data_IF_036517790709
#
_entry.id   IF_036517790709
#
_cell.length_a   1.000
_cell.length_b   1.000
_cell.length_c   1.000
_cell.angle_alpha   90.00
_cell.angle_beta   90.00
_cell.angle_gamma   90.00
#
_symmetry.space_group_name_H-M   'P 1'
#
loop_
_entity.id
_entity.type
_entity.pdbx_description
1 polymer ?
#
# COMPACT_ATOMS: atom_id res chain seq x y z
N UNK A 1 -8.32 15.74 2.89
CA UNK A 1 -8.72 16.96 3.93
C UNK A 1 -10.00 16.86 4.50
N UNK A 2 -10.72 17.54 3.13
CA UNK A 2 -12.56 18.18 3.38
C UNK A 2 -13.02 16.98 3.84
N UNK A 3 -12.99 15.68 2.65
CA UNK A 3 -14.03 14.20 3.10
C UNK A 3 -13.96 14.12 4.79
N UNK A 4 -12.78 13.72 4.93
CA UNK A 4 -12.76 13.56 6.74
C UNK A 4 -12.75 14.41 7.59
N UNK A 5 -12.83 15.77 7.16
CA UNK A 5 -13.66 16.95 8.41
C UNK A 5 -14.68 16.74 8.45
N UNK A 6 -15.63 16.21 7.20
CA UNK A 6 -17.06 16.51 7.31
C UNK A 6 -17.34 14.43 8.00
N UNK A 7 -16.68 13.42 7.95
CA UNK A 7 -16.56 12.29 8.40
C UNK A 7 -16.55 12.36 9.66
N UNK A 8 -15.73 13.41 10.44
CA UNK A 8 -15.62 13.82 11.67
C UNK A 8 -16.77 14.26 12.56
N UNK A 9 -17.46 14.96 12.15
CA UNK A 9 -18.59 15.59 12.05
C UNK A 9 -19.90 14.51 12.32
N UNK A 10 -20.08 13.90 11.22
CA UNK A 10 -20.47 12.72 11.45
C UNK A 10 -20.12 11.93 12.46
N UNK A 11 -19.04 12.17 13.12
CA UNK A 11 -18.76 10.33 13.70
C UNK A 11 -18.94 11.51 15.07
N UNK A 12 -18.34 12.29 15.59
CA UNK A 12 -18.92 13.33 16.64
C UNK A 12 -20.17 13.27 17.02
N UNK A 13 -20.71 13.79 15.96
CA UNK A 13 -22.50 13.92 15.88
C UNK A 13 -23.65 12.76 16.29
N UNK A 14 -23.23 11.50 15.35
CA UNK A 14 -23.57 10.44 15.57
C UNK A 14 -22.95 9.14 16.10
N UNK A 15 -23.19 9.23 17.71
CA UNK A 15 -22.48 8.16 18.47
C UNK A 15 -22.57 6.62 18.28
N UNK A 16 -22.94 6.55 17.14
CA UNK A 16 -23.51 4.82 16.82
C UNK A 16 -21.96 3.70 16.36
N UNK A 17 -22.44 2.80 16.59
CA UNK A 17 -21.31 1.98 15.72
C UNK A 17 -21.37 1.09 14.44
N UNK A 18 -20.68 1.64 13.98
CA UNK A 18 -20.80 1.27 12.21
C UNK A 18 -20.58 2.57 11.35
N UNK A 19 -20.14 3.33 11.59
CA UNK A 19 -19.70 4.47 10.73
C UNK A 19 -20.64 4.90 9.78
N UNK A 20 -20.16 4.68 8.25
CA UNK A 20 -20.92 5.01 7.13
C UNK A 20 -22.71 4.11 6.85
N UNK A 21 -22.65 2.72 7.53
CA UNK A 21 -23.38 2.04 7.81
C UNK A 21 -24.64 3.02 8.47
N UNK A 22 -24.42 2.80 9.88
CA UNK A 22 -25.16 3.68 10.85
C UNK A 22 -25.16 5.33 10.72
N UNK A 23 -24.63 6.30 9.83
CA UNK A 23 -24.85 7.16 9.31
C UNK A 23 -25.51 7.54 8.40
N UNK A 24 -26.04 6.58 7.37
CA UNK A 24 -26.84 6.39 6.65
C UNK A 24 -28.43 5.75 6.72
N UNK A 25 -28.32 4.71 8.13
CA UNK A 25 -29.41 4.23 8.99
C UNK A 25 -30.12 5.56 9.06
N UNK A 26 -29.49 6.39 10.30
CA UNK A 26 -29.70 7.93 10.79
C UNK A 26 -30.92 8.63 10.16
N UNK A 27 -30.52 9.16 8.99
CA UNK A 27 -31.29 9.66 7.87
C UNK A 27 -32.87 8.93 7.38
N UNK A 28 -32.47 7.43 7.47
CA UNK A 28 -33.66 6.71 7.28
C UNK A 28 -33.23 6.04 5.51
N UNK A 29 -31.85 6.28 5.69
CA UNK A 29 -31.48 5.47 4.07
C UNK A 29 -31.23 4.32 4.00
N UNK A 30 -32.18 3.77 4.46
CA UNK A 30 -32.19 1.85 4.51
C UNK A 30 -31.17 1.19 3.21
N UNK A 31 -31.83 0.93 2.23
CA UNK A 31 -31.30 0.53 0.72
C UNK A 31 -30.18 0.80 0.62
N UNK A 32 -29.73 2.48 0.47
CA UNK A 32 -28.45 2.80 0.58
C UNK A 32 -27.63 2.55 1.38
N UNK A 33 -28.24 2.16 2.99
CA UNK A 33 -27.22 1.67 3.84
C UNK A 33 -26.77 -0.06 3.65
N UNK A 34 -27.46 -0.55 2.95
CA UNK A 34 -27.63 -1.98 2.38
C UNK A 34 -26.78 -2.36 1.31
N UNK A 35 -26.64 -1.06 0.24
CA UNK A 35 -26.15 -1.63 -0.98
C UNK A 35 -24.63 -1.18 -0.97
N UNK A 36 -24.53 -0.50 -0.07
CA UNK A 36 -22.86 0.33 0.58
C UNK A 36 -22.26 -0.76 1.44
N UNK A 37 -23.21 -1.46 2.24
CA UNK A 37 -22.43 -2.85 2.70
C UNK A 37 -22.54 -4.01 1.86
N UNK A 38 -23.53 -4.16 1.36
CA UNK A 38 -23.00 -5.46 -0.31
C UNK A 38 -21.58 -5.22 -0.79
N UNK A 39 -21.39 -3.76 -1.27
CA UNK A 39 -20.34 -3.16 -2.48
C UNK A 39 -18.72 -3.90 -1.55
N UNK A 40 -19.05 -3.17 -0.08
CA UNK A 40 -18.15 -3.07 0.63
C UNK A 40 -17.65 -4.98 0.99
N UNK A 41 -18.03 -5.20 1.28
CA UNK A 41 -18.06 -6.96 1.55
C UNK A 41 -17.35 -7.62 0.52
N UNK A 42 -18.45 -7.55 -1.05
CA UNK A 42 -18.56 -8.44 -1.70
C UNK A 42 -17.60 -7.96 -2.92
N UNK A 43 -16.90 -6.03 -2.91
CA UNK A 43 -16.42 -5.92 -3.54
C UNK A 43 -15.31 -5.10 -3.29
N UNK A 44 -15.10 -4.18 -2.11
CA UNK A 44 -14.23 -2.98 -1.99
C UNK A 44 -13.20 -3.78 -1.44
N UNK A 45 -13.46 -4.30 0.17
CA UNK A 45 -12.28 -5.26 0.15
C UNK A 45 -11.98 -6.73 0.22
N UNK A 46 -12.67 -7.16 -0.46
CA UNK A 46 -11.57 -8.30 -1.62
C UNK A 46 -10.82 -7.90 -2.08
N UNK A 47 -11.26 -7.03 -3.17
CA UNK A 47 -10.41 -6.65 -4.01
C UNK A 47 -9.05 -6.22 -3.43
N UNK A 48 -9.36 -4.84 -2.31
CA UNK A 48 -8.14 -4.50 -1.96
C UNK A 48 -7.48 -5.32 -1.01
N UNK A 49 -7.60 -6.60 -0.69
CA UNK A 49 -7.11 -7.55 0.06
C UNK A 49 -6.15 -8.26 -1.36
N UNK A 50 -6.66 -8.30 -2.53
CA UNK A 50 -6.04 -9.04 -3.42
C UNK A 50 -5.07 -8.04 -4.62
N UNK A 51 -5.22 -6.75 -4.13
CA UNK A 51 -4.38 -5.84 -4.72
C UNK A 51 -3.37 -5.95 -3.66
N UNK A 52 -2.97 -5.76 -2.45
CA UNK A 52 -2.05 -6.20 -1.60
C UNK A 52 -1.53 -7.65 -1.15
N UNK A 53 -2.14 -8.44 -1.91
CA UNK A 53 -1.54 -9.75 -1.80
C UNK A 53 -1.02 -10.37 -3.13
N UNK A 54 -1.14 -9.50 -4.18
CA UNK A 54 -0.61 -9.97 -5.62
C UNK A 54 0.90 -8.33 -5.34
N UNK A 55 0.64 -7.49 -4.73
CA UNK A 55 1.35 -6.69 -4.50
C UNK A 55 2.68 -7.21 -3.99
N UNK A 56 2.21 -7.84 -2.58
CA UNK A 56 3.63 -8.33 -1.79
C UNK A 56 4.25 -9.71 -2.71
N UNK A 57 3.52 -10.46 -3.53
CA UNK A 57 3.99 -11.93 -4.47
C UNK A 57 5.19 -10.97 -5.15
N UNK A 58 4.50 -9.95 -5.53
CA UNK A 58 5.78 -9.37 -6.79
C UNK A 58 6.79 -8.75 -6.28
N UNK A 59 6.58 -7.97 -4.78
CA UNK A 59 8.10 -7.41 -4.31
C UNK A 59 9.03 -8.60 -3.95
N UNK A 60 8.47 -10.02 -3.22
CA UNK A 60 8.97 -10.88 -2.55
C UNK A 60 10.09 -11.61 -3.57
N UNK A 61 9.37 -11.67 -4.87
CA UNK A 61 9.91 -12.39 -5.37
C UNK A 61 11.11 -11.63 -6.57
N UNK A 62 10.77 -10.45 -6.51
CA UNK A 62 12.38 -9.60 -6.58
C UNK A 62 13.68 -9.49 -5.76
N UNK A 63 13.54 -10.28 -4.35
CA UNK A 63 14.43 -10.21 -3.54
C UNK A 63 15.24 -11.63 -4.06
N UNK A 64 16.41 -10.89 -3.91
CA UNK A 64 17.72 -12.31 -4.75
C UNK A 64 17.65 -13.44 -3.88
N UNK A 65 17.89 -13.29 -2.90
CA UNK A 65 18.14 -14.18 -1.86
C UNK A 65 16.74 -15.00 -1.53
N UNK A 66 15.35 -14.63 -1.51
CA UNK A 66 14.21 -15.09 -1.35
C UNK A 66 14.25 -16.37 -3.04
N UNK A 67 14.42 -15.48 -4.36
CA UNK A 67 14.40 -15.89 -5.26
C UNK A 67 15.20 -17.46 -5.43
N UNK A 68 16.36 -17.20 -4.83
CA UNK A 68 17.22 -18.46 -4.82
C UNK A 68 16.93 -19.61 -3.88
N UNK A 69 15.90 -19.40 -2.94
CA UNK A 69 15.57 -19.74 -2.19
C UNK A 69 14.51 -21.03 -2.62
N UNK A 70 13.53 -20.28 -3.16
CA UNK A 70 12.68 -20.52 -3.77
C UNK A 70 12.01 -20.99 -5.21
N UNK A 71 13.21 -20.74 -5.64
CA UNK A 71 13.49 -21.71 -6.87
C UNK A 71 14.29 -23.18 -6.64
N UNK A 72 15.35 -23.32 -5.67
CA UNK A 72 15.46 -24.80 -4.74
C UNK A 72 14.14 -25.19 -4.44
N UNK A 73 13.82 -24.54 -3.70
CA UNK A 73 12.21 -25.81 -3.08
C UNK A 73 11.29 -25.78 -4.48
N UNK A 74 11.05 -24.80 -5.30
CA UNK A 74 9.79 -25.02 -6.64
C UNK A 74 10.60 -26.51 -7.21
N UNK A 75 11.87 -26.53 -7.51
CA UNK A 75 12.55 -27.86 -8.51
C UNK A 75 12.55 -29.39 -7.67
N UNK A 76 12.26 -29.18 -6.59
CA UNK A 76 12.62 -30.00 -5.40
C UNK A 76 11.16 -30.75 -4.78
N UNK A 77 9.89 -29.61 -4.94
CA UNK A 77 8.48 -30.05 -4.97
C UNK A 77 8.08 -30.50 -6.59
N UNK A 78 8.59 -29.93 -7.39
CA UNK A 78 8.31 -30.25 -9.08
C UNK A 78 9.72 -30.88 -9.60
N UNK A 79 10.02 -31.73 -9.65
CA UNK A 79 11.14 -32.33 -10.25
C UNK A 79 10.61 -32.42 -11.59
N UNK A 80 10.89 -31.46 -12.45
CA UNK A 80 10.36 -31.17 -13.94
C UNK A 80 11.78 -31.43 -14.49
N UNK A 81 12.33 -32.36 -14.87
CA UNK A 81 13.98 -33.02 -15.01
C UNK A 81 13.98 -33.68 -16.48
N UNK A 82 12.33 -33.67 -16.64
CA UNK A 82 11.84 -34.31 -18.21
C UNK A 82 11.14 -33.58 -19.12
N UNK A 83 11.04 -32.38 -18.99
CA UNK A 83 10.24 -31.22 -19.69
C UNK A 83 11.08 -29.72 -20.06
N UNK A 84 11.57 -29.73 -19.13
CA UNK A 84 12.35 -28.40 -19.72
C UNK A 84 13.08 -27.76 -20.83
N UNK A 85 12.87 -28.93 -21.75
CA UNK A 85 13.02 -28.13 -23.07
C UNK A 85 12.20 -27.85 -24.30
N UNK A 86 10.94 -28.72 -23.54
CA UNK A 86 9.66 -28.82 -24.38
C UNK A 86 8.40 -27.72 -24.30
N UNK A 87 8.61 -26.98 -22.78
CA UNK A 87 8.60 -25.99 -22.70
C UNK A 87 8.95 -24.90 -22.35
N UNK A 88 9.55 -24.00 -22.73
CA UNK A 88 9.61 -22.60 -22.30
C UNK A 88 9.39 -22.03 -20.75
N UNK A 89 9.73 -22.33 -20.03
CA UNK A 89 9.48 -21.47 -18.84
C UNK A 89 9.22 -19.88 -18.55
N UNK A 90 8.34 -19.78 -19.73
CA UNK A 90 7.81 -18.63 -20.19
C UNK A 90 7.23 -17.75 -19.14
N UNK A 91 6.93 -16.34 -19.16
CA UNK A 91 7.09 -14.87 -17.79
C UNK A 91 5.49 -15.84 -17.53
N UNK A 92 4.35 -16.34 -17.87
CA UNK A 92 3.25 -17.28 -16.99
C UNK A 92 3.86 -17.72 -15.99
N UNK A 93 4.42 -18.50 -15.81
CA UNK A 93 5.07 -19.27 -14.70
C UNK A 93 5.48 -18.09 -13.24
N UNK A 94 6.16 -17.66 -13.50
CA UNK A 94 6.43 -16.18 -12.84
C UNK A 94 5.49 -15.54 -12.89
N UNK A 95 4.36 -14.75 -13.56
CA UNK A 95 3.27 -13.84 -12.66
C UNK A 95 2.45 -14.96 -11.83
N UNK A 96 2.28 -16.52 -12.23
CA UNK A 96 1.12 -17.42 -11.41
C UNK A 96 2.16 -17.57 -10.09
N UNK A 97 3.25 -18.03 -10.22
CA UNK A 97 3.85 -17.80 -8.87
C UNK A 97 3.90 -17.03 -8.21
N UNK A 98 4.12 -15.88 -8.76
CA UNK A 98 3.96 -14.60 -7.53
C UNK A 98 3.05 -14.56 -7.04
N UNK A 99 1.85 -14.76 -7.69
CA UNK A 99 0.46 -14.47 -7.35
C UNK A 99 -0.07 -15.12 -6.41
N UNK A 100 0.36 -16.95 -6.25
CA UNK A 100 -0.17 -17.74 -5.82
C UNK A 100 0.37 -17.69 -4.14
N UNK A 101 1.71 -17.42 -4.24
CA UNK A 101 3.03 -16.92 -3.00
C UNK A 101 2.16 -15.55 -2.10
N UNK A 102 1.55 -14.58 -3.09
CA UNK A 102 0.81 -13.34 -2.19
C UNK A 102 -0.53 -14.29 -1.57
N UNK A 103 -1.27 -14.85 -2.28
CA UNK A 103 -2.35 -15.38 -1.71
C UNK A 103 -2.16 -16.14 -0.56
N UNK A 104 -1.47 -17.25 -0.70
CA UNK A 104 -0.87 -18.56 0.29
C UNK A 104 -0.78 -17.75 1.27
N UNK A 105 0.01 -16.51 1.39
CA UNK A 105 0.34 -15.35 2.45
C UNK A 105 -1.04 -15.13 3.01
N UNK A 106 -1.86 -14.12 2.18
CA UNK A 106 -3.39 -14.20 2.53
C UNK A 106 -4.25 -15.26 3.41
N UNK A 107 -4.07 -16.56 3.29
CA UNK A 107 -4.35 -17.83 3.55
C UNK A 107 -4.40 -17.95 5.15
N UNK A 108 -2.67 -17.80 5.14
CA UNK A 108 -2.22 -17.98 6.22
C UNK A 108 -2.28 -17.00 7.11
N UNK A 109 -2.69 -16.10 6.78
CA UNK A 109 -2.89 -14.57 7.94
C UNK A 109 -4.15 -14.73 7.96
N UNK A 110 -5.51 -15.36 7.37
CA UNK A 110 -6.63 -15.68 7.59
C UNK A 110 -6.30 -16.87 8.65
N UNK A 111 -5.87 -17.91 8.34
CA UNK A 111 -6.22 -18.79 9.45
C UNK A 111 -5.48 -18.76 10.70
N UNK A 112 -4.30 -17.80 10.91
CA UNK A 112 -3.52 -16.88 12.18
C UNK A 112 -4.61 -15.78 12.94
N UNK A 113 -5.63 -15.36 11.99
CA UNK A 113 -6.36 -14.06 12.75
C UNK A 113 -7.24 -14.68 13.21
N UNK A 114 -8.07 -16.17 12.59
CA UNK A 114 -8.88 -17.28 13.26
C UNK A 114 -8.11 -17.92 14.93
N UNK A 115 -6.86 -18.16 14.66
CA UNK A 115 -6.68 -19.39 15.27
C UNK A 115 -5.80 -18.60 16.79
N UNK A 116 -5.56 -17.55 16.84
CA UNK A 116 -5.52 -16.33 18.15
C UNK A 116 -4.46 -15.07 17.16
N UNK A 117 -5.66 -14.07 17.71
CA UNK A 117 -5.42 -12.59 17.39
C UNK A 117 -4.56 -12.18 18.11
N UNK A 118 -4.91 -12.45 20.04
CA UNK A 118 -3.53 -11.21 20.58
C UNK A 118 -2.45 -12.38 20.48
N UNK A 119 -2.04 -13.24 20.53
CA UNK A 119 -0.83 -14.12 20.48
C UNK A 119 0.27 -14.36 19.49
N UNK A 120 -0.61 -14.22 18.39
CA UNK A 120 -0.18 -14.09 16.41
C UNK A 120 -0.17 -12.97 15.85
N UNK A 121 -1.30 -12.78 15.81
CA UNK A 121 -1.53 -11.56 15.12
C UNK A 121 -1.55 -10.30 15.03
N UNK A 122 -1.75 -10.12 16.29
CA UNK A 122 -1.17 -8.22 17.20
C UNK A 122 0.01 -8.13 16.98
N UNK A 123 1.07 -9.03 17.75
CA UNK A 123 2.31 -8.68 17.40
C UNK A 123 2.62 -8.87 16.02
N UNK A 124 2.31 -9.62 15.43
CA UNK A 124 2.84 -9.41 13.53
C UNK A 124 2.53 -8.09 13.08
N UNK A 125 0.97 -7.52 13.38
CA UNK A 125 0.98 -6.50 12.57
C UNK A 125 1.44 -5.71 13.49
N UNK A 126 2.17 -5.94 14.73
CA UNK A 126 3.00 -4.70 15.28
C UNK A 126 4.53 -4.46 14.12
N UNK A 127 4.86 -5.70 14.20
CA UNK A 127 6.32 -6.27 13.57
C UNK A 127 6.41 -5.22 12.27
N UNK A 128 5.12 -5.93 11.28
CA UNK A 128 5.13 -5.15 9.89
C UNK A 128 4.98 -3.63 9.84
N UNK A 129 4.24 -3.25 10.85
CA UNK A 129 4.16 -1.88 11.04
C UNK A 129 5.65 -1.01 11.39
N UNK A 130 6.17 -1.61 12.06
CA UNK A 130 7.47 -0.91 12.36
C UNK A 130 8.05 -1.21 11.38
N UNK A 131 8.65 -2.38 10.46
CA UNK A 131 9.62 -2.95 9.31
C UNK A 131 9.14 -1.92 8.49
N UNK A 132 7.81 -1.18 7.80
CA UNK A 132 7.00 -0.65 6.78
C UNK A 132 8.02 0.84 6.76
N UNK A 133 7.42 1.44 8.30
CA UNK A 133 8.12 2.61 8.99
C UNK A 133 9.51 3.05 8.53
N UNK A 134 10.31 1.98 8.98
CA UNK A 134 12.33 2.02 8.72
C UNK A 134 11.78 1.71 7.18
N UNK A 135 11.18 1.12 6.25
CA UNK A 135 11.81 1.07 4.98
C UNK A 135 11.49 2.31 4.23
N UNK A 136 10.15 3.20 4.54
CA UNK A 136 10.17 4.13 4.26
C UNK A 136 10.84 5.24 4.55
N UNK A 137 11.57 4.93 6.25
CA UNK A 137 12.60 5.81 6.65
C UNK A 137 13.96 6.04 5.80
N UNK A 138 14.61 4.62 5.60
CA UNK A 138 15.42 4.49 4.77
C UNK A 138 15.71 4.90 3.14
N UNK A 139 14.04 4.63 2.64
CA UNK A 139 14.24 5.62 1.09
C UNK A 139 13.98 7.40 1.15
N UNK A 140 13.50 7.81 2.33
CA UNK A 140 13.68 9.24 2.39
C UNK A 140 14.89 9.79 2.61
N UNK A 141 14.96 9.14 3.78
CA UNK A 141 16.78 9.34 3.91
C UNK A 141 17.72 9.30 3.08
N UNK A 142 17.85 8.65 2.40
CA UNK A 142 19.32 7.77 1.17
C UNK A 142 18.87 9.10 0.13
N UNK A 143 17.41 9.11 -0.24
CA UNK A 143 16.99 10.34 -1.29
C UNK A 143 17.32 11.61 -0.86
N UNK A 144 17.44 11.96 0.28
CA UNK A 144 17.34 13.10 0.71
C UNK A 144 19.10 13.45 1.00
N UNK A 145 19.95 12.54 1.15
CA UNK A 145 21.31 12.62 1.21
C UNK A 145 21.79 13.00 0.10
N UNK A 146 21.58 11.91 -1.06
CA UNK A 146 21.75 12.16 -2.47
C UNK A 146 21.37 13.62 -3.10
N UNK A 147 20.36 14.05 -2.87
CA UNK A 147 19.96 15.86 -2.90
C UNK A 147 20.79 16.66 -2.50
N UNK A 148 21.28 16.82 -1.23
CA UNK A 148 21.77 17.87 -0.56
C UNK A 148 23.04 18.10 -0.14
N UNK A 149 23.68 16.70 -0.51
CA UNK A 149 25.07 16.37 -0.56
C UNK A 149 25.83 16.11 -1.57
N UNK A 150 25.10 15.20 -2.49
CA UNK A 150 25.87 14.57 -3.74
C UNK A 150 25.28 15.70 -5.08
N UNK A 151 24.43 16.47 -4.39
CA UNK A 151 23.74 17.36 -5.58
C UNK A 151 23.04 17.32 -6.74
N UNK A 152 22.02 15.50 -6.70
CA UNK A 152 21.39 15.18 -7.77
C UNK A 152 20.52 15.73 -7.85
N UNK A 153 20.51 17.02 -8.82
CA UNK A 153 18.90 17.36 -9.28
C UNK A 153 18.88 17.09 -10.92
N UNK A 154 19.66 16.49 -11.90
CA UNK A 154 18.99 16.51 -13.47
C UNK A 154 17.91 15.74 -13.78
N UNK A 155 17.36 14.32 -12.61
CA UNK A 155 16.03 14.20 -12.82
C UNK A 155 15.31 15.23 -12.40
N UNK A 156 15.27 16.22 -11.73
CA UNK A 156 13.95 17.71 -11.33
C UNK A 156 14.22 18.72 -11.82
N UNK A 157 15.30 18.52 -13.28
CA UNK A 157 15.34 19.76 -14.17
C UNK A 157 14.01 20.56 -14.50
N UNK A 158 13.60 19.45 -14.85
CA UNK A 158 12.37 19.64 -16.17
C UNK A 158 11.20 18.94 -15.49
N UNK A 159 10.75 18.92 -14.53
CA UNK A 159 10.02 17.86 -13.59
C UNK A 159 7.99 17.64 -14.28
N UNK A 160 8.31 18.89 -15.72
CA UNK A 160 6.64 18.85 -16.17
C UNK A 160 6.95 18.51 -17.71
N UNK A 161 7.78 18.32 -17.68
CA UNK A 161 7.89 17.67 -19.25
C UNK A 161 7.25 17.14 -19.84
N UNK A 162 6.65 17.02 -20.92
CA UNK A 162 5.86 15.60 -21.38
C UNK A 162 4.84 15.50 -20.99
N UNK A 163 4.25 16.00 -19.39
CA UNK A 163 3.12 16.26 -19.08
C UNK A 163 1.87 16.07 -19.77
N UNK A 164 1.06 15.30 -19.01
CA UNK A 164 -0.41 15.04 -20.07
C UNK A 164 -1.72 15.25 -18.90
N UNK A 165 -2.34 16.70 -19.64
CA UNK A 165 -2.94 17.58 -19.04
C UNK A 165 -4.57 16.92 -19.71
N UNK A 166 -4.70 15.76 -20.14
CA UNK A 166 -5.80 15.56 -21.11
C UNK A 166 -6.62 14.64 -19.15
N UNK A 167 -8.36 15.61 -19.23
CA UNK A 167 -8.78 15.59 -17.75
C UNK A 167 -9.15 14.29 -17.23
N UNK A 168 -9.15 13.25 -18.61
CA UNK A 168 -9.89 11.88 -17.89
C UNK A 168 -8.34 11.16 -17.58
N UNK A 169 -6.92 11.62 -18.10
CA UNK A 169 -5.61 10.99 -16.91
C UNK A 169 -5.71 11.65 -16.38
N UNK A 170 -5.49 12.67 -15.77
CA UNK A 170 -5.82 13.74 -14.28
C UNK A 170 -6.37 13.17 -13.40
N UNK A 171 -7.77 12.71 -14.27
CA UNK A 171 -9.03 12.01 -12.79
C UNK A 171 -8.24 10.69 -12.62
N UNK A 172 -7.63 9.73 -13.49
CA UNK A 172 -6.79 8.89 -12.81
C UNK A 172 -5.52 8.55 -12.50
N UNK A 173 -4.96 9.76 -12.34
CA UNK A 173 -3.85 9.77 -11.66
C UNK A 173 -4.40 10.28 -9.88
N UNK A 174 -5.51 10.74 -9.50
CA UNK A 174 -6.44 11.12 -8.73
C UNK A 174 -6.67 10.11 -8.09
N UNK A 175 -6.95 8.82 -9.08
CA UNK A 175 -7.95 7.77 -8.57
C UNK A 175 -6.42 7.04 -7.57
N UNK A 176 -5.34 6.77 -8.40
CA UNK A 176 -3.98 6.39 -8.05
C UNK A 176 -3.80 6.78 -6.78
N UNK A 177 -3.87 8.31 -6.31
CA UNK A 177 -3.07 8.84 -5.26
C UNK A 177 -4.01 8.56 -4.41
N UNK A 178 -5.68 8.62 -4.67
CA UNK A 178 -6.31 8.50 -3.21
C UNK A 178 -6.26 7.09 -2.46
N UNK A 179 -6.03 6.07 -3.75
CA UNK A 179 -6.01 4.85 -3.43
C UNK A 179 -4.75 4.49 -2.30
N UNK A 180 -3.79 5.13 -2.28
CA UNK A 180 -2.58 5.75 -1.57
C UNK A 180 -3.02 5.86 0.07
N UNK A 181 -4.15 6.97 0.06
CA UNK A 181 -4.47 7.71 1.14
C UNK A 181 -5.85 6.67 1.99
N UNK A 182 -6.09 5.34 1.24
CA UNK A 182 -7.36 4.80 1.38
C UNK A 182 -7.17 4.41 3.23
N UNK A 183 -8.67 4.70 3.84
CA UNK A 183 -8.48 3.95 5.03
C UNK A 183 -8.37 5.39 6.73
N UNK A 184 -8.75 6.73 5.83
CA UNK A 184 -8.95 7.63 6.44
C UNK A 184 -10.26 7.91 7.51
N UNK A 185 -11.37 7.22 6.72
CA UNK A 185 -12.77 6.60 7.09
C UNK A 185 -12.64 5.61 7.87
N UNK A 186 -11.73 5.01 8.24
CA UNK A 186 -12.01 3.75 9.39
C UNK A 186 -11.85 4.71 11.08
N UNK A 187 -11.24 5.56 11.22
CA UNK A 187 -10.86 6.46 12.13
C UNK A 187 -12.32 6.51 13.07
N UNK A 188 -13.61 6.64 12.50
CA UNK A 188 -14.52 6.96 13.04
C UNK A 188 -15.06 5.19 14.14
N UNK A 189 -14.50 4.24 13.33
CA UNK A 189 -14.85 3.20 14.37
C UNK A 189 -14.83 3.01 15.42
N UNK A 190 -13.63 3.63 16.18
CA UNK A 190 -12.91 3.85 17.28
C UNK A 190 -13.13 5.18 18.12
N UNK A 191 -14.15 5.77 17.57
CA UNK A 191 -14.98 7.38 18.38
C UNK A 191 -15.35 6.86 19.63
N UNK A 192 -15.96 5.71 19.88
CA UNK A 192 -16.98 5.58 21.27
C UNK A 192 -15.20 5.28 22.21
N UNK A 193 -14.51 4.76 22.14
CA UNK A 193 -12.86 4.39 22.99
C UNK A 193 -12.43 6.00 22.94
N UNK A 194 -12.31 6.68 22.27
CA UNK A 194 -11.72 7.89 22.46
C UNK A 194 -11.99 8.79 23.80
N UNK A 195 -11.08 9.24 24.23
CA UNK A 195 -10.92 10.39 25.73
C UNK A 195 -11.59 11.63 24.56
N UNK A 196 -12.87 12.51 25.36
CA UNK A 196 -12.98 14.15 24.82
C UNK A 196 -12.97 13.68 23.22
N UNK A 197 -14.04 12.84 22.39
CA UNK A 197 -13.57 12.75 20.86
C UNK A 197 -13.93 13.94 20.01
N UNK A 198 -14.79 14.84 20.47
CA UNK A 198 -15.11 16.53 19.27
C UNK A 198 -13.60 17.54 19.69
N UNK A 199 -12.51 17.44 20.58
CA UNK A 199 -11.13 17.67 20.16
C UNK A 199 -10.41 17.11 19.81
N UNK A 200 -10.32 15.79 20.36
CA UNK A 200 -9.54 14.39 20.07
C UNK A 200 -9.37 13.84 18.73
N UNK A 201 -10.78 13.78 17.63
CA UNK A 201 -10.62 13.65 16.61
C UNK A 201 -10.07 14.26 15.52
N UNK A 202 -10.68 15.63 15.71
CA UNK A 202 -9.95 16.67 14.65
C UNK A 202 -8.27 16.52 14.41
N UNK A 203 -7.97 17.19 16.31
CA UNK A 203 -7.03 17.22 15.91
C UNK A 203 -5.98 15.47 15.88
N UNK A 204 -6.44 14.66 16.06
CA UNK A 204 -5.30 13.36 15.67
C UNK A 204 -5.63 13.00 13.92
N UNK A 205 -6.66 13.76 13.66
CA UNK A 205 -7.07 13.21 12.04
C UNK A 205 -6.51 14.36 11.09
N UNK A 206 -6.22 15.58 11.73
CA UNK A 206 -5.51 16.69 11.07
C UNK A 206 -3.66 16.06 10.56
N UNK A 207 -3.86 16.26 12.28
CA UNK A 207 -2.26 16.43 12.45
C UNK A 207 -1.60 14.83 11.29
N UNK A 208 -2.44 13.59 11.67
CA UNK A 208 -2.25 12.41 10.83
C UNK A 208 -2.36 12.86 9.39
N UNK A 209 -2.80 13.15 8.28
CA UNK A 209 -3.38 13.57 7.89
C UNK A 209 -2.00 14.49 6.65
N UNK A 210 -1.30 15.64 7.69
CA UNK A 210 -0.43 16.48 7.03
C UNK A 210 1.16 15.37 7.05
N UNK A 211 1.15 14.51 8.25
CA UNK A 211 2.37 13.85 8.46
C UNK A 211 2.19 12.88 7.27
N UNK A 212 1.04 12.01 6.58
CA UNK A 212 0.83 11.21 5.82
C UNK A 212 1.56 12.03 4.32
N UNK A 213 0.82 13.32 4.62
CA UNK A 213 0.79 13.86 3.29
C UNK A 213 2.76 14.37 3.04
N UNK A 214 3.21 14.76 4.18
CA UNK A 214 4.47 15.34 3.93
C UNK A 214 5.85 13.91 3.64
N UNK A 215 5.12 13.06 4.52
CA UNK A 215 5.98 11.42 4.03
C UNK A 215 6.02 10.96 2.46
N UNK A 216 4.62 11.69 1.90
CA UNK A 216 4.46 10.59 0.63
C UNK A 216 4.91 11.62 -0.18
N UNK A 217 5.02 13.02 -0.23
CA UNK A 217 5.62 13.89 -1.18
C UNK A 217 7.31 13.53 -0.74
N UNK A 218 7.94 13.61 0.33
CA UNK A 218 9.02 13.15 0.55
C UNK A 218 9.75 11.79 -0.16
N UNK A 219 8.72 10.75 0.36
CA UNK A 219 9.14 9.18 -1.04
C UNK A 219 9.17 10.10 -2.07
N UNK A 220 8.06 10.44 -3.04
CA UNK A 220 7.97 10.97 -4.25
C UNK A 220 9.08 11.77 -4.54
N UNK A 221 9.74 12.48 -3.52
CA UNK A 221 10.77 13.36 -4.16
C UNK A 221 11.91 12.31 -4.13
N UNK A 222 12.48 11.14 -3.10
CA UNK A 222 13.64 10.70 -2.98
C UNK A 222 13.55 9.07 -4.33
N UNK A 223 12.79 9.62 -4.83
CA UNK A 223 12.23 8.23 -5.76
C UNK A 223 12.62 9.03 -6.87
N UNK A 224 12.47 10.65 -7.35
CA UNK A 224 12.88 11.16 -8.62
C UNK A 224 13.99 11.94 -8.56
N UNK A 225 14.62 12.02 -7.05
CA UNK A 225 16.31 12.00 -7.03
C UNK A 225 17.10 10.86 -7.60
N UNK A 226 16.80 9.60 -7.37
CA UNK A 226 17.37 8.30 -7.79
C UNK A 226 16.94 7.83 -9.03
N UNK A 227 16.15 8.37 -9.56
CA UNK A 227 14.96 7.58 -10.93
C UNK A 227 14.48 8.43 -12.01
N UNK A 228 14.71 8.29 -12.93
CA UNK A 228 13.58 8.89 -14.10
C UNK A 228 12.46 9.03 -14.09
N UNK A 229 11.73 9.54 -14.91
CA UNK A 229 10.23 9.13 -15.01
C UNK A 229 9.92 7.83 -15.63
N UNK A 230 10.84 7.71 -16.83
CA UNK A 230 10.56 6.58 -17.57
C UNK A 230 11.25 5.19 -16.98
N UNK A 231 12.17 5.62 -16.23
CA UNK A 231 12.59 3.98 -14.94
C UNK A 231 11.29 4.00 -14.37
N UNK A 232 10.61 4.76 -13.41
CA UNK A 232 9.27 4.64 -12.36
C UNK A 232 8.34 3.76 -13.50
N UNK A 233 7.91 4.56 -14.78
CA UNK A 233 7.06 4.09 -15.50
C UNK A 233 6.99 2.64 -15.87
N UNK A 234 8.24 2.36 -16.14
CA UNK A 234 8.77 0.75 -16.41
C UNK A 234 8.97 -0.06 -15.35
N UNK A 235 9.31 0.46 -13.81
CA UNK A 235 9.39 -0.64 -12.74
C UNK A 235 7.96 -0.53 -12.21
N UNK A 236 7.72 -2.09 -12.42
CA UNK A 236 6.39 -2.47 -11.38
C UNK A 236 6.81 -2.43 -10.11
N UNK A 237 8.23 -2.35 -9.95
CA UNK A 237 8.43 -2.38 -8.00
C UNK A 237 9.33 -1.24 -7.99
N UNK A 238 8.86 -0.51 -7.89
CA UNK A 238 10.12 1.17 -7.83
C UNK A 238 10.64 1.24 -6.24
N UNK A 239 10.12 1.34 -5.63
CA UNK A 239 11.14 0.78 -4.06
C UNK A 239 12.43 0.03 -4.43
N UNK A 240 12.21 -1.38 -5.14
CA UNK A 240 12.90 -1.72 -5.21
C UNK A 240 14.52 -1.45 -5.75
N UNK A 241 13.73 -0.99 -7.01
CA UNK A 241 14.88 -0.63 -8.44
C UNK A 241 15.37 0.53 -7.66
N UNK A 242 15.02 1.76 -6.67
CA UNK A 242 15.57 2.89 -6.00
C UNK A 242 16.27 2.11 -5.39
N UNK A 243 16.57 1.47 -4.71
CA UNK A 243 17.25 0.76 -3.29
C UNK A 243 18.21 0.46 -3.49
N UNK A 244 18.19 -0.49 -4.86
CA UNK A 244 19.52 -1.20 -6.14
C UNK A 244 20.13 -0.18 -6.15
N UNK A 245 19.95 0.62 -7.04
CA UNK A 245 20.36 1.99 -7.52
C UNK A 245 20.92 2.30 -6.56
N UNK A 246 20.59 2.99 -5.57
CA UNK A 246 21.06 3.86 -4.32
C UNK A 246 22.70 3.19 -3.53
N UNK A 247 22.49 1.84 -3.74
CA UNK A 247 23.44 0.21 -3.07
C UNK A 247 24.48 0.73 -4.05
N UNK A 248 24.25 0.32 -5.24
CA UNK A 248 25.47 0.45 -6.65
C UNK A 248 25.83 1.73 -6.33
N UNK A 249 25.39 3.25 -5.85
CA UNK A 249 25.98 4.27 -6.09
C UNK A 249 26.66 4.50 -4.77
N UNK A 250 26.77 3.52 -3.64
CA UNK A 250 27.23 3.36 -2.20
C UNK A 250 28.27 2.74 -2.43
N UNK A 251 28.50 2.21 -3.33
CA UNK A 251 29.36 1.06 -3.14
C UNK A 251 29.99 0.41 -4.52
#
# INVERSE_FOLDING_TARGET
LSGAICFIELGTSIKEPGCDFAYTVFVGWHAIAFSFMWVSVFITFPASAAVQAQTFGHYISKFPRFLSRFRKMLVLFFPVNGIAPLLPIDLAWHDFGQRSIGYALLVVLTILNFYSLDRFAAPFQVLMTSAKMLAMAIIMFTGFYYFFFENWTHNLEHPMEGSVWAPGKLALAFYGGLWSYAGWDILNYGTPEIHKPTRTMPLSLISGILIVCFTYVAINLSYFVALSPDEVKNSSAVASVSTERSFKLTF
#
